data_IF_727423934884
#
_entry.id   IF_727423934884
#
_cell.length_a   1.000
_cell.length_b   1.000
_cell.length_c   1.000
_cell.angle_alpha   90.00
_cell.angle_beta   90.00
_cell.angle_gamma   90.00
#
_symmetry.space_group_name_H-M   'P 1'
#
loop_
_entity.id
_entity.type
_entity.pdbx_description
1 polymer ?
#
# COMPACT_ATOMS: atom_id res chain seq x y z
N UNK A 1 24.24 -50.84 -11.18
CA UNK A 1 23.75 -48.88 -10.99
C UNK A 1 22.83 -48.76 -11.22
N UNK A 2 22.13 -48.64 -10.07
CA UNK A 2 20.96 -48.34 -10.96
C UNK A 2 20.28 -47.09 -10.02
N UNK A 3 19.88 -45.72 -11.14
CA UNK A 3 19.85 -44.48 -10.74
C UNK A 3 18.27 -44.68 -10.84
N UNK A 4 17.91 -44.23 -9.69
CA UNK A 4 16.15 -44.01 -9.01
C UNK A 4 16.13 -42.69 -9.70
N UNK A 5 15.24 -42.84 -10.52
CA UNK A 5 14.92 -41.46 -11.18
C UNK A 5 13.70 -40.79 -10.00
N UNK A 6 14.17 -40.57 -8.97
CA UNK A 6 12.43 -39.14 -8.90
C UNK A 6 11.77 -38.26 -9.25
N UNK A 7 10.92 -38.62 -9.99
CA UNK A 7 10.05 -37.41 -10.77
C UNK A 7 9.67 -36.98 -9.64
N UNK A 8 9.90 -35.36 -9.92
CA UNK A 8 9.29 -34.26 -8.79
C UNK A 8 7.87 -34.08 -9.51
N UNK A 9 6.98 -34.57 -9.24
CA UNK A 9 5.36 -34.12 -9.86
C UNK A 9 5.54 -32.54 -9.51
N UNK A 10 5.54 -31.74 -10.04
CA UNK A 10 5.23 -30.39 -9.83
C UNK A 10 4.26 -30.06 -10.23
N UNK A 11 3.21 -30.17 -9.00
CA UNK A 11 1.75 -29.64 -8.89
C UNK A 11 2.21 -28.34 -9.31
N UNK A 12 2.01 -27.67 -10.41
CA UNK A 12 1.69 -26.52 -10.82
C UNK A 12 0.34 -25.95 -10.19
N UNK A 13 0.24 -25.75 -8.50
CA UNK A 13 -1.16 -24.92 -7.90
C UNK A 13 -0.75 -23.69 -9.23
N UNK A 14 -1.90 -23.19 -10.04
CA UNK A 14 -2.49 -22.15 -10.55
C UNK A 14 -2.48 -21.53 -9.68
N UNK A 15 -1.70 -20.51 -8.49
CA UNK A 15 -1.86 -19.70 -7.69
C UNK A 15 -3.11 -18.36 -8.71
N UNK A 16 -4.33 -18.29 -8.55
CA UNK A 16 -4.86 -17.08 -8.44
C UNK A 16 -4.12 -16.14 -8.16
N UNK A 17 -3.57 -15.20 -9.09
CA UNK A 17 -2.87 -14.19 -8.88
C UNK A 17 -3.55 -12.94 -8.61
N UNK A 18 -4.76 -13.31 -9.49
CA UNK A 18 -5.96 -11.84 -8.86
C UNK A 18 -7.19 -12.49 -7.60
N UNK A 19 -6.89 -12.56 -6.39
CA UNK A 19 -7.94 -13.83 -5.56
C UNK A 19 -9.21 -13.10 -5.31
N UNK A 20 -10.23 -13.31 -5.17
CA UNK A 20 -11.10 -12.88 -4.61
C UNK A 20 -11.19 -12.32 -3.31
N UNK A 21 -11.48 -10.36 -2.94
CA UNK A 21 -11.76 -9.76 -1.86
C UNK A 21 -12.89 -9.57 -1.46
N UNK A 22 -13.83 -10.50 -0.99
CA UNK A 22 -15.16 -10.04 -0.56
C UNK A 22 -14.81 -9.48 0.78
N UNK A 23 -15.53 -8.72 1.02
CA UNK A 23 -15.55 -7.20 1.91
C UNK A 23 -16.11 -7.78 3.14
N UNK A 24 -16.94 -8.27 3.25
CA UNK A 24 -17.91 -9.47 3.98
C UNK A 24 -17.35 -10.08 4.80
N UNK A 25 -16.45 -10.72 3.82
CA UNK A 25 -15.57 -11.77 4.51
C UNK A 25 -14.79 -12.00 5.76
N UNK A 26 -13.80 -10.75 5.61
CA UNK A 26 -12.78 -10.24 6.30
C UNK A 26 -12.53 -8.86 6.91
N UNK A 27 -13.77 -7.99 6.47
CA UNK A 27 -13.41 -6.64 7.29
C UNK A 27 -12.50 -6.66 8.48
N UNK A 28 -13.25 -7.48 9.55
CA UNK A 28 -12.89 -7.41 10.80
C UNK A 28 -11.27 -7.53 10.97
N UNK A 29 -10.90 -8.68 9.86
CA UNK A 29 -9.14 -8.71 10.07
C UNK A 29 -8.91 -7.53 9.05
N UNK A 30 -9.51 -7.07 8.23
CA UNK A 30 -8.63 -5.93 7.62
C UNK A 30 -8.55 -5.07 8.67
N UNK A 31 -9.86 -4.37 9.49
CA UNK A 31 -9.65 -3.25 10.32
C UNK A 31 -8.30 -3.84 11.48
N UNK A 32 -8.30 -5.05 11.87
CA UNK A 32 -7.23 -5.55 12.70
C UNK A 32 -5.64 -5.37 12.28
N UNK A 33 -5.28 -5.83 11.12
CA UNK A 33 -4.51 -5.41 10.20
C UNK A 33 -3.91 -4.36 9.90
N UNK A 34 -4.80 -3.58 9.87
CA UNK A 34 -4.70 -1.81 9.59
C UNK A 34 -4.49 -1.17 10.50
N UNK A 35 -4.69 -1.71 12.13
CA UNK A 35 -4.19 -1.15 12.92
C UNK A 35 -2.65 -1.61 13.62
N UNK A 36 -2.34 -3.10 13.01
CA UNK A 36 -1.15 -3.73 13.24
C UNK A 36 0.06 -2.66 12.34
N UNK A 37 -0.83 -2.41 10.73
CA UNK A 37 0.58 -1.98 10.06
C UNK A 37 0.29 -0.54 10.45
N UNK A 38 -0.66 0.35 11.03
CA UNK A 38 -0.09 1.68 11.82
C UNK A 38 1.00 1.61 12.90
N UNK A 39 1.08 0.15 13.50
CA UNK A 39 1.78 0.61 14.52
C UNK A 39 3.67 0.07 14.29
N UNK A 40 3.58 -0.58 13.24
CA UNK A 40 4.87 -0.76 12.43
C UNK A 40 5.16 0.20 11.48
N UNK A 41 4.54 0.78 10.93
CA UNK A 41 4.72 2.49 10.15
C UNK A 41 4.94 3.83 10.99
N UNK A 42 4.45 3.50 12.20
CA UNK A 42 4.70 5.01 13.09
C UNK A 42 6.28 4.26 13.56
N UNK A 43 6.63 3.03 13.91
CA UNK A 43 8.22 2.63 14.32
C UNK A 43 8.79 3.53 13.05
N UNK A 44 8.74 3.10 11.91
CA UNK A 44 9.39 3.29 10.45
C UNK A 44 9.14 5.09 10.48
N UNK A 45 8.05 5.37 10.47
CA UNK A 45 8.32 6.77 10.45
C UNK A 45 8.89 7.79 11.51
N UNK A 46 9.14 7.41 12.70
CA UNK A 46 10.09 7.49 13.79
C UNK A 46 11.38 7.22 13.51
N UNK A 47 11.83 6.17 13.02
CA UNK A 47 13.15 6.04 12.91
C UNK A 47 13.80 6.49 11.58
N UNK A 48 12.88 7.13 10.43
CA UNK A 48 13.77 6.95 9.42
C UNK A 48 13.69 8.73 9.00
N UNK A 49 14.89 9.31 8.57
CA UNK A 49 14.43 10.45 8.41
C UNK A 49 13.95 11.02 7.12
N UNK A 50 13.54 12.21 6.97
CA UNK A 50 12.48 12.82 6.32
C UNK A 50 12.81 13.03 4.67
N UNK A 51 11.96 12.64 4.15
CA UNK A 51 12.01 12.47 2.95
C UNK A 51 10.81 13.11 2.13
N UNK A 52 11.00 14.28 0.93
CA UNK A 52 10.10 15.12 0.46
C UNK A 52 8.48 14.26 0.18
N UNK A 53 7.62 14.76 0.63
CA UNK A 53 6.38 14.19 0.23
C UNK A 53 6.00 13.15 1.23
N UNK A 54 6.96 12.96 2.30
CA UNK A 54 6.61 11.75 3.36
C UNK A 54 6.73 10.51 2.98
N UNK A 55 7.48 10.14 1.82
CA UNK A 55 7.73 8.92 1.06
C UNK A 55 8.91 7.66 1.86
N UNK A 56 8.72 8.37 3.22
CA UNK A 56 10.16 7.48 4.22
C UNK A 56 8.88 7.40 5.35
N UNK A 57 7.72 7.22 5.45
CA UNK A 57 7.08 6.55 6.24
C UNK A 57 6.24 6.02 5.83
N UNK A 58 6.59 5.10 4.41
CA UNK A 58 5.34 4.03 3.96
C UNK A 58 6.10 2.35 4.09
N UNK A 59 4.96 1.60 3.79
CA UNK A 59 5.38 0.52 3.77
C UNK A 59 5.54 -0.26 2.22
N UNK A 60 6.73 -1.22 1.90
CA UNK A 60 6.30 -1.56 0.83
C UNK A 60 6.06 -3.31 0.62
N UNK A 61 5.62 -3.89 -0.68
CA UNK A 61 4.73 -4.87 -0.99
C UNK A 61 6.61 -5.78 -0.97
N UNK A 62 6.76 -6.87 -0.55
CA UNK A 62 8.08 -7.75 -0.50
C UNK A 62 7.28 -9.02 -0.76
N UNK A 63 8.97 -10.16 -0.97
CA UNK A 63 8.34 -11.16 -1.88
C UNK A 63 7.23 -12.27 -0.60
N UNK A 64 6.90 -11.56 0.54
CA UNK A 64 6.56 -12.82 1.80
C UNK A 64 5.00 -11.35 2.16
N UNK A 65 5.01 -10.44 2.07
CA UNK A 65 4.23 -9.45 2.72
C UNK A 65 3.84 -8.03 2.77
N UNK A 66 4.57 -7.37 3.71
CA UNK A 66 4.60 -5.77 3.65
C UNK A 66 5.87 -5.40 4.73
N UNK A 67 7.08 -4.56 4.23
CA UNK A 67 8.42 -4.78 5.14
C UNK A 67 7.80 -3.14 5.26
N UNK A 68 9.24 -3.15 6.27
CA UNK A 68 9.78 -1.13 6.43
C UNK A 68 10.68 -1.37 5.54
N UNK A 69 11.55 -2.59 5.10
CA UNK A 69 12.64 -1.94 4.39
C UNK A 69 13.52 -1.40 5.59
N UNK A 70 14.82 -1.70 5.37
CA UNK A 70 16.07 -1.01 6.73
C UNK A 70 15.46 0.28 7.10
N UNK A 71 16.01 0.43 8.42
CA UNK A 71 15.46 1.35 9.17
C UNK A 71 17.09 1.33 10.16
N UNK A 72 17.29 3.06 10.47
CA UNK A 72 18.74 3.00 11.11
C UNK A 72 18.30 3.22 12.28
N UNK A 73 19.07 2.51 13.28
CA UNK A 73 19.51 2.70 14.74
C UNK A 73 20.58 2.67 15.38
N UNK A 74 21.05 3.52 15.89
CA UNK A 74 22.51 4.17 16.25
C UNK A 74 23.48 3.49 15.47
N UNK A 75 24.14 2.30 15.52
CA UNK A 75 25.04 2.09 14.34
C UNK A 75 25.00 1.15 13.85
N UNK A 76 23.77 0.31 13.97
CA UNK A 76 22.50 -0.75 13.13
C UNK A 76 22.03 -0.38 12.44
N UNK A 77 21.07 -1.30 11.98
CA UNK A 77 19.87 -1.07 10.75
C UNK A 77 18.94 -2.24 11.42
N UNK A 78 17.79 -2.01 11.20
CA UNK A 78 16.89 -3.10 11.80
C UNK A 78 15.34 -3.16 10.37
N UNK A 79 15.18 -4.22 10.18
CA UNK A 79 13.97 -4.14 9.19
C UNK A 79 12.63 -5.16 9.96
N UNK A 80 11.95 -4.61 9.75
CA UNK A 80 10.60 -5.39 10.23
C UNK A 80 9.42 -5.67 8.80
N UNK A 81 9.14 -6.96 8.95
CA UNK A 81 8.16 -7.53 7.59
C UNK A 81 7.27 -8.25 8.14
N UNK A 82 5.85 -8.06 7.86
CA UNK A 82 5.01 -8.84 8.13
C UNK A 82 5.15 -9.90 6.97
N UNK A 83 5.03 -11.10 7.13
CA UNK A 83 5.27 -12.14 6.54
C UNK A 83 4.12 -12.76 6.80
N UNK A 84 3.26 -13.01 5.17
CA UNK A 84 1.66 -13.26 4.98
C UNK A 84 2.15 -15.18 4.05
N UNK A 85 3.04 -15.46 3.69
CA UNK A 85 2.96 -16.84 3.84
C UNK A 85 2.71 -17.86 5.20
N UNK A 86 4.06 -17.31 6.25
CA UNK A 86 4.58 -18.24 7.27
C UNK A 86 3.59 -17.53 8.44
N UNK A 87 2.88 -16.21 7.92
CA UNK A 87 2.02 -15.60 9.16
C UNK A 87 2.78 -15.61 10.22
N UNK A 88 3.67 -14.80 10.24
CA UNK A 88 4.96 -14.38 11.45
C UNK A 88 5.37 -12.35 10.75
N UNK A 89 5.22 -11.72 11.92
CA UNK A 89 5.69 -10.59 11.99
C UNK A 89 7.48 -10.76 12.34
N UNK A 90 8.12 -10.58 11.36
CA UNK A 90 10.04 -10.79 11.44
C UNK A 90 10.64 -9.44 11.60
N UNK A 91 11.59 -9.24 13.06
CA UNK A 91 12.52 -8.50 12.90
C UNK A 91 14.17 -8.72 12.79
N UNK A 92 14.05 -7.77 11.93
CA UNK A 92 15.92 -8.60 11.39
C UNK A 92 16.82 -7.46 11.61
N UNK A 93 17.83 -7.39 12.37
CA UNK A 93 18.74 -6.55 12.61
C UNK A 93 20.29 -7.18 11.56
N UNK A 94 20.80 -5.97 11.61
CA UNK A 94 22.25 -6.16 10.51
C UNK A 94 23.21 -6.69 11.39
N UNK A 95 23.60 -6.56 12.78
CA UNK A 95 24.32 -7.41 13.93
C UNK A 95 23.87 -8.87 13.67
N UNK A 96 22.98 -9.26 13.34
CA UNK A 96 22.35 -10.68 13.11
C UNK A 96 21.32 -11.08 13.86
N UNK A 97 20.76 -10.06 14.79
CA UNK A 97 19.93 -10.59 15.59
C UNK A 97 18.57 -10.96 15.49
N UNK A 98 17.78 -11.69 15.59
CA UNK A 98 15.87 -11.93 14.53
C UNK A 98 15.26 -12.18 15.61
N UNK A 99 14.11 -11.41 15.77
CA UNK A 99 13.31 -12.26 16.64
C UNK A 99 11.80 -12.50 15.65
N UNK A 100 11.05 -12.90 15.75
CA UNK A 100 9.59 -13.31 15.55
C UNK A 100 8.03 -13.13 16.16
N UNK A 101 7.40 -12.82 15.91
CA UNK A 101 6.09 -13.04 16.50
C UNK A 101 4.94 -13.75 15.74
N UNK A 102 4.53 -14.38 16.34
CA UNK A 102 3.07 -15.10 15.32
C UNK A 102 2.05 -13.68 15.32
N UNK A 103 1.72 -14.00 13.63
CA UNK A 103 0.65 -13.35 13.83
C UNK A 103 -0.85 -14.20 13.85
N UNK A 104 -1.36 -14.29 14.44
CA UNK A 104 -3.03 -14.53 14.71
C UNK A 104 -3.83 -13.83 15.38
N UNK A 105 -5.89 -14.51 15.64
CA UNK A 105 -5.98 -13.96 16.46
C UNK A 105 -5.81 -13.63 17.50
N UNK A 106 -5.26 -11.98 17.99
CA UNK A 106 -5.20 -11.39 19.05
C UNK A 106 -5.71 -9.73 18.89
N UNK A 107 -5.98 -8.71 20.36
CA UNK A 107 -6.10 -7.73 20.39
C UNK A 107 -5.24 -6.61 19.38
N UNK A 108 -5.54 -5.80 19.51
CA UNK A 108 -4.42 -4.30 18.94
C UNK A 108 -3.42 -4.23 19.88
N UNK A 109 -4.01 -4.56 21.30
CA UNK A 109 -3.18 -4.26 22.37
C UNK A 109 -2.20 -5.17 22.96
N UNK A 110 -2.85 -5.59 22.43
CA UNK A 110 -1.98 -7.35 23.18
C UNK A 110 -0.37 -7.45 21.94
N UNK A 111 -0.65 -7.03 20.64
CA UNK A 111 -0.09 -7.07 19.46
C UNK A 111 0.94 -6.06 19.76
N UNK A 112 0.40 -4.50 19.93
CA UNK A 112 1.35 -3.35 20.40
C UNK A 112 2.61 -3.49 21.15
N UNK A 113 2.26 -4.10 22.51
CA UNK A 113 2.45 -4.76 23.43
C UNK A 113 3.74 -5.56 23.08
N UNK A 114 3.15 -6.91 22.46
CA UNK A 114 4.36 -8.04 21.84
C UNK A 114 5.45 -7.23 20.92
N UNK A 115 5.58 -6.11 19.91
CA UNK A 115 5.83 -6.00 18.95
C UNK A 115 6.94 -4.51 19.75
N UNK A 116 6.62 -3.77 20.89
CA UNK A 116 7.49 -3.25 21.65
C UNK A 116 8.06 -3.95 22.71
N UNK A 117 7.86 -4.99 23.16
CA UNK A 117 8.96 -6.00 23.98
C UNK A 117 9.64 -6.42 22.94
N UNK A 118 9.16 -7.26 21.79
CA UNK A 118 9.91 -7.88 21.20
C UNK A 118 11.44 -6.90 20.46
N UNK A 119 11.10 -5.63 20.27
CA UNK A 119 12.17 -4.40 19.95
C UNK A 119 13.13 -4.17 21.10
N UNK A 120 12.26 -4.28 22.37
CA UNK A 120 13.15 -3.84 23.88
C UNK A 120 14.26 -5.20 24.09
N UNK A 121 13.57 -5.88 23.72
CA UNK A 121 14.33 -7.28 23.29
C UNK A 121 15.54 -7.22 22.62
N UNK A 122 15.58 -6.66 21.38
CA UNK A 122 16.36 -6.42 20.12
C UNK A 122 17.81 -5.37 21.48
N UNK A 123 17.15 -4.96 22.15
CA UNK A 123 18.20 -3.20 22.28
C UNK A 123 17.83 -2.18 21.59
N UNK A 124 16.24 -2.15 20.84
CA UNK A 124 15.96 -1.08 20.19
C UNK A 124 14.77 -0.72 21.31
N UNK A 125 14.76 0.69 21.50
CA UNK A 125 14.22 1.99 22.32
C UNK A 125 13.66 2.44 21.83
N UNK A 126 11.94 2.47 20.93
CA UNK A 126 11.35 3.37 20.23
C UNK A 126 10.33 3.29 20.98
N UNK A 127 9.92 4.94 20.60
CA UNK A 127 8.74 5.63 21.74
C UNK A 127 7.32 5.98 20.21
N UNK A 128 6.30 5.71 20.08
CA UNK A 128 5.39 6.08 18.80
C UNK A 128 4.13 6.88 19.74
N UNK A 129 3.86 7.36 19.30
CA UNK A 129 2.44 8.04 19.83
C UNK A 129 1.10 6.88 19.13
N UNK A 130 0.46 6.47 20.70
CA UNK A 130 -0.12 5.14 20.18
C UNK A 130 -1.50 5.35 19.69
N UNK A 131 -1.44 6.21 19.09
CA UNK A 131 -2.99 6.69 18.66
C UNK A 131 -2.82 6.80 16.95
N UNK A 132 -3.97 5.90 16.22
CA UNK A 132 -4.18 5.99 15.01
C UNK A 132 -4.62 6.89 14.56
N UNK A 133 -3.98 6.95 12.94
CA UNK A 133 -4.46 8.22 11.95
C UNK A 133 -5.60 7.84 10.94
N UNK A 134 -6.49 8.49 10.47
CA UNK A 134 -7.13 8.63 9.34
C UNK A 134 -8.13 7.48 9.28
N UNK A 135 -8.48 7.25 10.85
CA UNK A 135 -9.87 6.56 11.46
C UNK A 135 -10.75 7.18 12.25
N UNK A 136 -12.11 6.55 11.68
CA UNK A 136 -13.23 7.25 12.81
C UNK A 136 -13.47 6.95 13.75
N UNK A 137 -13.10 7.38 15.03
CA UNK A 137 -13.27 7.33 16.40
C UNK A 137 -12.33 6.44 16.92
N UNK A 138 -10.99 6.56 16.70
CA UNK A 138 -9.79 5.84 16.87
C UNK A 138 -9.74 5.66 18.43
N UNK A 139 -9.39 4.05 18.50
CA UNK A 139 -9.00 4.09 20.02
C UNK A 139 -7.22 3.43 20.14
N UNK A 140 -6.77 4.31 21.44
CA UNK A 140 -5.76 3.83 21.28
C UNK A 140 -4.46 2.62 20.97
N UNK A 141 -3.74 2.06 20.63
CA UNK A 141 -3.29 0.90 20.14
C UNK A 141 -2.88 -0.19 21.48
N UNK A 142 -2.85 0.89 22.77
CA UNK A 142 -2.19 -0.24 24.07
C UNK A 142 -3.73 -0.05 24.96
N UNK A 143 -4.76 0.33 24.22
CA UNK A 143 -6.31 -0.05 24.94
C UNK A 143 -7.19 -0.75 24.20
N UNK A 144 -6.74 -0.82 22.71
CA UNK A 144 -7.61 -1.51 22.03
C UNK A 144 -8.06 -3.06 22.06
N UNK A 145 -8.78 -3.44 22.43
CA UNK A 145 -9.37 -4.82 22.73
C UNK A 145 -10.53 -4.90 21.52
N UNK A 146 -11.00 -4.05 21.01
CA UNK A 146 -12.46 -4.84 19.99
C UNK A 146 -11.35 -4.94 18.54
N UNK A 147 -10.33 -4.76 17.68
CA UNK A 147 -9.86 -5.32 16.79
C UNK A 147 -8.92 -6.24 17.28
N UNK A 148 -9.31 -7.35 16.88
CA UNK A 148 -8.65 -8.56 17.31
C UNK A 148 -8.84 -10.04 16.32
N UNK A 149 -9.03 -9.67 15.22
CA UNK A 149 -9.55 -10.77 14.04
C UNK A 149 -8.66 -11.24 13.33
N UNK A 150 -8.12 -12.18 13.16
CA UNK A 150 -7.28 -12.48 12.14
C UNK A 150 -7.39 -13.95 10.94
N UNK A 151 -7.78 -13.73 9.91
CA UNK A 151 -8.29 -15.18 9.05
C UNK A 151 -6.88 -14.72 7.80
N UNK A 152 -5.65 -15.82 8.43
CA UNK A 152 -4.62 -16.26 7.26
C UNK A 152 -5.04 -16.32 6.09
N UNK A 153 -5.77 -16.45 6.01
CA UNK A 153 -6.11 -16.97 4.11
C UNK A 153 -6.57 -15.69 3.73
N UNK A 154 -7.13 -15.34 4.00
CA UNK A 154 -7.44 -13.64 3.44
C UNK A 154 -6.15 -12.73 3.44
N UNK A 155 -5.60 -12.86 4.78
CA UNK A 155 -4.62 -12.03 4.53
C UNK A 155 -3.15 -12.49 3.46
N UNK A 156 -3.36 -13.43 3.32
CA UNK A 156 -2.33 -13.70 2.06
C UNK A 156 -3.26 -13.64 0.86
N UNK A 157 -4.28 -13.96 0.73
CA UNK A 157 -5.16 -13.63 -0.48
C UNK A 157 -4.69 -11.55 -0.82
N UNK A 158 -4.44 -11.05 0.17
CA UNK A 158 -4.79 -9.50 -0.34
C UNK A 158 -3.34 -9.53 -0.55
N UNK A 159 -2.29 -9.69 -0.18
CA UNK A 159 -0.61 -9.64 0.04
C UNK A 159 -0.49 -10.32 -1.45
N UNK A 160 -1.41 -11.43 -2.20
CA UNK A 160 -1.12 -11.74 -3.69
C UNK A 160 -1.98 -11.25 -4.27
N UNK A 161 -2.68 -10.51 -4.07
CA UNK A 161 -3.47 -9.33 -5.09
C UNK A 161 -2.45 -8.31 -4.80
N UNK A 162 -1.80 -7.68 -4.07
CA UNK A 162 -0.87 -6.45 -3.51
C UNK A 162 0.12 -6.97 -4.64
N UNK A 163 1.02 -8.00 -4.89
CA UNK A 163 2.25 -8.28 -5.33
C UNK A 163 1.86 -8.40 -7.37
N UNK A 164 0.47 -8.33 -7.26
CA UNK A 164 0.00 -8.74 -9.08
C UNK A 164 -0.18 -6.73 -9.37
N UNK A 165 -0.77 -6.07 -8.38
CA UNK A 165 -1.05 -4.57 -8.83
C UNK A 165 0.39 -4.33 -8.30
N UNK A 166 1.38 -4.22 -7.90
CA UNK A 166 2.63 -3.76 -7.79
C UNK A 166 3.49 -4.30 -8.94
N UNK A 167 3.22 -5.04 -9.27
CA UNK A 167 4.29 -5.26 -10.64
C UNK A 167 3.44 -4.10 -11.81
N UNK A 168 2.06 -4.04 -11.84
CA UNK A 168 1.53 -3.37 -12.88
C UNK A 168 1.57 -2.04 -12.30
N UNK A 169 2.04 -1.43 -11.18
CA UNK A 169 2.26 -0.21 -10.83
C UNK A 169 3.79 0.21 -11.08
N UNK A 170 4.42 -1.13 -11.50
CA UNK A 170 5.79 -1.00 -11.33
C UNK A 170 6.22 -0.18 -13.15
N UNK A 171 5.21 -1.31 -13.77
CA UNK A 171 4.94 -1.42 -15.04
C UNK A 171 5.05 0.39 -16.11
N UNK A 172 3.66 0.77 -14.75
CA UNK A 172 3.38 2.05 -15.29
C UNK A 172 4.27 2.84 -14.33
N UNK A 173 4.72 2.66 -13.57
CA UNK A 173 5.90 3.90 -13.14
C UNK A 173 7.05 4.20 -14.04
N UNK A 174 7.65 2.61 -14.43
CA UNK A 174 8.12 2.81 -15.60
C UNK A 174 8.87 3.52 -16.76
N UNK A 175 7.56 3.73 -17.21
CA UNK A 175 7.07 4.69 -18.55
C UNK A 175 7.42 5.91 -18.45
N UNK A 176 7.96 6.40 -17.20
CA UNK A 176 7.65 7.53 -16.66
C UNK A 176 8.92 8.39 -16.25
N UNK A 177 9.45 9.53 -16.89
CA UNK A 177 11.21 9.44 -16.98
C UNK A 177 11.37 11.08 -16.05
N UNK A 178 10.19 11.46 -15.32
CA UNK A 178 9.65 12.94 -14.97
C UNK A 178 9.92 12.34 -13.10
N UNK A 179 9.44 13.03 -12.50
CA UNK A 179 8.94 12.89 -10.97
C UNK A 179 7.98 11.77 -10.48
N UNK A 180 8.62 10.82 -10.29
CA UNK A 180 7.49 9.63 -9.65
C UNK A 180 8.19 9.17 -8.52
N UNK A 181 6.64 8.54 -7.58
CA UNK A 181 7.18 8.04 -6.81
C UNK A 181 7.35 6.84 -6.66
N UNK A 182 8.04 5.59 -5.71
CA UNK A 182 8.08 4.19 -5.60
C UNK A 182 6.59 4.18 -5.16
N UNK A 183 6.42 2.41 -5.52
CA UNK A 183 5.55 2.26 -5.26
C UNK A 183 5.34 1.98 -4.00
N UNK A 184 4.09 2.72 -3.32
CA UNK A 184 4.24 2.74 -1.92
C UNK A 184 3.05 1.67 -1.43
N UNK A 185 2.74 1.09 0.27
CA UNK A 185 1.52 1.18 1.16
C UNK A 185 1.44 2.46 1.63
N UNK A 186 0.68 2.80 1.67
CA UNK A 186 0.07 4.16 2.62
C UNK A 186 -0.15 3.39 3.95
N UNK A 187 0.12 2.80 5.04
CA UNK A 187 -0.37 2.64 5.83
C UNK A 187 -1.71 3.14 6.72
N UNK A 188 -1.33 4.69 6.72
CA UNK A 188 -2.67 5.93 7.25
C UNK A 188 -3.98 5.34 6.78
N UNK A 189 -3.65 5.49 5.32
CA UNK A 189 -5.50 5.54 4.56
C UNK A 189 -5.54 3.76 4.01
N UNK A 190 -4.14 2.79 4.06
CA UNK A 190 -4.26 1.25 3.97
C UNK A 190 -4.45 0.95 2.23
N UNK A 191 -3.82 1.83 1.70
CA UNK A 191 -3.65 1.73 0.79
C UNK A 191 -2.28 1.77 -0.37
N UNK A 192 -2.62 0.90 -1.89
CA UNK A 192 -0.92 0.99 -2.61
C UNK A 192 -1.21 2.00 -3.76
N UNK A 193 -0.45 2.73 -3.44
CA UNK A 193 -0.26 4.22 -4.42
C UNK A 193 0.84 4.02 -4.99
N UNK A 194 0.88 4.46 -6.55
CA UNK A 194 2.39 5.69 -7.38
C UNK A 194 1.88 6.82 -7.53
N UNK A 195 2.35 8.01 -7.84
CA UNK A 195 2.02 9.08 -8.09
C UNK A 195 2.89 9.70 -8.82
N UNK A 196 2.43 10.38 -10.20
CA UNK A 196 3.43 11.04 -11.08
C UNK A 196 3.21 12.59 -10.73
N UNK A 197 4.27 13.61 -10.87
CA UNK A 197 4.24 14.96 -10.94
C UNK A 197 4.69 15.57 -12.19
N UNK A 198 4.20 16.56 -12.54
CA UNK A 198 4.22 17.56 -14.07
C UNK A 198 5.38 17.92 -13.31
N UNK A 199 6.26 18.26 -12.38
CA UNK A 199 7.59 18.92 -12.04
C UNK A 199 7.42 20.78 -11.17
N UNK A 200 5.74 20.74 -11.57
CA UNK A 200 5.03 22.35 -11.25
C UNK A 200 4.50 21.74 -9.67
N UNK A 201 5.30 23.67 -9.14
CA UNK A 201 4.31 23.96 -7.78
C UNK A 201 2.86 23.73 -8.09
N UNK A 202 2.51 23.16 -6.98
CA UNK A 202 0.96 23.27 -6.76
C UNK A 202 0.72 24.76 -6.21
N UNK A 203 -0.77 25.10 -6.29
CA UNK A 203 -1.56 26.17 -5.94
C UNK A 203 -1.21 25.87 -4.35
N UNK A 204 -1.06 26.93 -3.08
CA UNK A 204 -1.29 26.49 -2.05
C UNK A 204 -2.36 26.20 -1.33
N UNK A 205 -2.61 24.56 -0.74
CA UNK A 205 -4.06 24.13 -0.25
C UNK A 205 -4.19 24.87 1.21
N UNK A 206 -5.21 25.72 1.06
CA UNK A 206 -5.75 26.23 2.61
C UNK A 206 -5.89 24.72 4.15
N UNK A 207 -4.86 24.16 4.29
CA UNK A 207 -5.14 23.29 5.45
C UNK A 207 -4.21 23.67 6.43
N UNK A 208 -4.64 23.09 7.62
CA UNK A 208 -3.45 23.96 8.96
C UNK A 208 -2.58 22.62 9.37
N UNK A 209 -2.39 21.64 7.76
CA UNK A 209 -1.14 20.50 8.65
C UNK A 209 -0.15 20.78 7.55
N UNK A 210 0.70 20.20 8.24
CA UNK A 210 1.80 20.74 7.32
C UNK A 210 2.56 19.45 6.44
N UNK A 211 1.67 17.96 6.97
CA UNK A 211 1.75 16.87 5.86
C UNK A 211 1.08 16.89 4.85
N UNK A 212 -0.11 17.66 4.73
CA UNK A 212 -1.02 17.45 3.43
C UNK A 212 -0.36 18.73 2.52
N UNK A 213 0.29 19.82 3.43
CA UNK A 213 0.96 20.77 2.26
C UNK A 213 1.97 20.53 1.52
N UNK A 214 2.72 19.21 2.06
CA UNK A 214 4.42 18.98 1.74
C UNK A 214 4.22 18.04 0.40
N UNK A 215 2.79 17.14 1.11
CA UNK A 215 2.34 16.00 0.07
C UNK A 215 1.88 16.43 -1.37
N UNK A 216 1.16 17.80 -1.18
CA UNK A 216 0.66 17.71 -3.00
C UNK A 216 1.04 19.53 -2.58
N UNK A 217 2.60 19.73 -2.11
CA UNK A 217 3.35 20.71 -2.84
C UNK A 217 3.20 21.08 -4.11
N UNK A 218 3.30 19.60 -5.16
CA UNK A 218 3.51 20.24 -6.60
C UNK A 218 2.02 19.14 -6.86
N UNK A 219 2.30 19.69 -8.41
CA UNK A 219 1.03 18.71 -9.24
C UNK A 219 0.93 17.73 -9.50
N UNK A 220 0.29 16.42 -9.02
CA UNK A 220 0.37 14.90 -9.17
C UNK A 220 -0.88 14.49 -9.77
N UNK A 221 -0.87 13.49 -10.36
CA UNK A 221 -1.72 12.30 -10.90
C UNK A 221 -1.13 11.49 -9.98
N UNK A 222 -2.15 10.35 -8.80
CA UNK A 222 -1.79 9.07 -8.09
C UNK A 222 -2.88 8.10 -8.82
N UNK A 223 -2.38 7.26 -8.69
CA UNK A 223 -3.45 6.04 -8.93
C UNK A 223 -2.94 5.29 -7.47
N UNK A 224 -4.05 4.28 -7.30
CA UNK A 224 -3.87 3.46 -6.29
C UNK A 224 -5.15 2.39 -6.23
N UNK A 225 -4.85 1.19 -4.77
CA UNK A 225 -5.79 0.41 -4.92
C UNK A 225 -5.68 0.18 -3.33
N UNK A 226 -7.52 0.27 -3.23
CA UNK A 226 -7.99 0.17 -1.86
C UNK A 226 -8.93 -1.17 -1.66
N UNK A 227 -8.59 -1.06 -0.54
CA UNK A 227 -8.99 -3.47 -0.31
C UNK A 227 -10.34 -2.82 0.08
N UNK A 228 -10.91 -1.66 0.37
CA UNK A 228 -12.33 -1.44 0.60
C UNK A 228 -12.11 -1.28 2.12
N UNK A 229 -13.45 -1.08 2.75
CA UNK A 229 -13.77 -0.49 4.28
C UNK A 229 -15.01 0.10 3.74
N UNK A 230 -15.49 0.29 5.43
CA UNK A 230 -16.95 0.69 6.09
C UNK A 230 -17.75 0.90 5.18
N UNK A 231 -18.29 -0.56 4.18
CA UNK A 231 -19.55 -1.19 3.37
C UNK A 231 -18.87 -0.28 2.09
N UNK A 232 -17.63 -0.40 1.22
CA UNK A 232 -17.39 -0.25 0.21
C UNK A 232 -16.79 -1.08 -0.50
N UNK A 233 -16.38 -1.72 -1.68
CA UNK A 233 -15.80 -2.85 -1.87
C UNK A 233 -14.25 -2.47 -2.37
N UNK A 234 -13.34 -3.33 -2.47
CA UNK A 234 -12.15 -3.03 -2.78
C UNK A 234 -12.19 -2.12 -4.60
N UNK A 235 -11.09 -1.39 -4.99
CA UNK A 235 -11.17 -0.76 -5.85
C UNK A 235 -9.99 0.06 -6.61
N UNK A 236 -9.25 0.22 -7.57
CA UNK A 236 -8.54 1.03 -7.41
C UNK A 236 -9.20 2.45 -7.66
N UNK A 237 -8.03 3.24 -7.70
CA UNK A 237 -8.55 4.73 -7.67
C UNK A 237 -7.59 6.00 -8.50
N UNK A 238 -8.05 6.99 -9.36
CA UNK A 238 -6.96 7.65 -9.79
C UNK A 238 -7.73 9.43 -10.03
N UNK A 239 -6.76 10.16 -9.11
CA UNK A 239 -7.04 11.73 -9.61
C UNK A 239 -6.01 12.53 -9.84
N UNK A 240 -6.46 13.55 -9.83
CA UNK A 240 -5.14 14.59 -9.84
C UNK A 240 -5.49 15.50 -9.36
N UNK A 241 -4.33 16.47 -8.83
CA UNK A 241 -4.53 17.51 -7.51
C UNK A 241 -3.41 18.52 -8.03
N UNK A 242 -3.83 19.73 -8.50
CA UNK A 242 -5.14 20.27 -8.55
C UNK A 242 -5.65 19.75 -9.44
N UNK A 243 -7.25 19.43 -9.59
CA UNK A 243 -8.06 18.65 -10.44
C UNK A 243 -8.37 19.87 -11.78
N UNK A 244 -7.80 18.99 -12.63
CA UNK A 244 -7.91 20.43 -14.08
C UNK A 244 -9.58 20.23 -14.74
N UNK A 245 -10.04 21.33 -14.87
CA UNK A 245 -11.31 21.50 -15.39
C UNK A 245 -11.87 20.28 -16.78
N UNK A 246 -12.91 19.70 -16.63
CA UNK A 246 -13.33 18.76 -17.83
C UNK A 246 -13.25 17.25 -17.35
N UNK A 247 -12.19 16.99 -15.84
CA UNK A 247 -11.73 15.68 -15.70
C UNK A 247 -12.77 14.72 -15.50
N UNK A 248 -13.70 15.31 -15.10
CA UNK A 248 -15.01 14.35 -14.84
C UNK A 248 -15.60 13.32 -16.22
N UNK A 249 -15.65 14.43 -17.26
CA UNK A 249 -16.32 14.11 -18.28
C UNK A 249 -15.07 13.60 -19.49
N UNK A 250 -14.34 13.09 -18.82
CA UNK A 250 -13.27 12.41 -20.13
C UNK A 250 -13.35 10.89 -20.01
N UNK A 251 -12.86 10.23 -21.04
CA UNK A 251 -13.58 8.98 -21.52
C UNK A 251 -12.01 8.24 -20.99
N UNK A 252 -12.60 6.76 -20.12
CA UNK A 252 -11.34 6.45 -19.36
C UNK A 252 -11.69 5.01 -20.25
N UNK A 253 -10.13 4.25 -19.63
CA UNK A 253 -10.39 2.59 -19.38
C UNK A 253 -10.26 1.93 -18.52
N UNK A 254 -10.71 0.62 -18.63
CA UNK A 254 -11.89 0.00 -19.17
C UNK A 254 -13.24 0.86 -18.87
N UNK A 255 -14.31 -0.17 -19.43
CA UNK A 255 -15.55 0.52 -19.42
C UNK A 255 -16.38 0.86 -18.44
N UNK A 256 -15.60 -0.43 -17.39
CA UNK A 256 -16.29 -0.35 -15.96
C UNK A 256 -15.81 0.83 -15.18
N UNK A 257 -14.16 1.50 -15.75
CA UNK A 257 -14.09 2.49 -14.99
C UNK A 257 -15.28 3.98 -15.35
N UNK A 258 -15.67 4.75 -13.55
CA UNK A 258 -16.42 6.02 -14.25
C UNK A 258 -15.77 7.23 -13.15
N UNK A 259 -16.00 8.15 -12.89
CA UNK A 259 -15.94 8.81 -12.06
C UNK A 259 -16.61 9.26 -11.03
N UNK A 260 -16.45 9.18 -9.76
CA UNK A 260 -17.09 9.20 -8.41
C UNK A 260 -17.02 11.27 -8.23
N UNK A 261 -18.16 11.85 -8.42
CA UNK A 261 -18.10 12.94 -8.36
C UNK A 261 -18.32 13.67 -6.55
N UNK A 262 -18.45 12.36 -5.15
CA UNK A 262 -18.46 12.50 -4.70
C UNK A 262 -16.87 12.53 -3.60
N UNK A 263 -16.15 11.71 -4.25
CA UNK A 263 -14.95 11.65 -4.10
C UNK A 263 -13.60 12.53 -4.85
N UNK A 264 -14.46 12.57 -6.05
CA UNK A 264 -13.39 13.58 -7.23
C UNK A 264 -12.39 12.61 -7.38
N UNK A 265 -12.99 11.24 -7.83
CA UNK A 265 -11.78 11.29 -8.52
C UNK A 265 -12.38 9.54 -8.91
N UNK A 266 -11.64 9.06 -10.25
CA UNK A 266 -11.93 7.88 -11.16
C UNK A 266 -11.84 6.38 -10.51
N UNK A 267 -12.84 5.70 -10.44
CA UNK A 267 -13.18 4.46 -9.77
C UNK A 267 -12.78 3.37 -10.39
N UNK A 268 -12.41 2.03 -10.29
CA UNK A 268 -12.31 0.98 -11.34
C UNK A 268 -12.77 -0.15 -10.37
N UNK A 269 -13.35 -0.71 -10.08
CA UNK A 269 -13.60 -1.60 -9.00
C UNK A 269 -13.14 -2.88 -9.26
N UNK A 270 -12.76 -3.41 -8.11
CA UNK A 270 -11.38 -4.88 -8.06
C UNK A 270 -12.02 -5.73 -8.68
N UNK A 271 -13.45 -6.25 -8.31
CA UNK A 271 -13.92 -7.49 -9.27
C UNK A 271 -13.98 -7.00 -10.79
N UNK A 272 -14.00 -6.16 -11.21
CA UNK A 272 -14.04 -6.53 -12.75
C UNK A 272 -12.76 -6.15 -13.45
N UNK A 273 -11.52 -6.01 -12.77
CA UNK A 273 -10.08 -5.53 -12.53
C UNK A 273 -9.77 -7.54 -12.84
N UNK A 274 -9.97 -8.31 -11.86
CA UNK A 274 -9.84 -9.39 -11.64
C UNK A 274 -10.29 -10.65 -12.51
N UNK A 275 -11.92 -10.37 -12.89
CA UNK A 275 -12.51 -11.23 -13.89
C UNK A 275 -12.58 -10.89 -15.47
N UNK A 276 -11.58 -10.06 -15.39
CA UNK A 276 -11.07 -9.72 -16.64
C UNK A 276 -10.70 -10.56 -17.47
N UNK A 277 -10.30 -10.98 -18.85
CA UNK A 277 -9.67 -11.80 -19.69
C UNK A 277 -8.04 -11.59 -19.15
N UNK A 278 -7.21 -10.33 -19.27
CA UNK A 278 -6.21 -9.94 -18.82
C UNK A 278 -6.18 -8.83 -17.62
N UNK A 279 -6.48 -9.04 -16.59
CA UNK A 279 -6.48 -8.40 -15.33
C UNK A 279 -5.48 -7.23 -15.65
N UNK A 280 -3.86 -7.46 -15.88
CA UNK A 280 -2.65 -6.67 -15.66
C UNK A 280 -2.77 -5.49 -16.76
N UNK A 281 -3.69 -6.01 -17.95
CA UNK A 281 -3.62 -4.69 -18.77
C UNK A 281 -5.30 -4.33 -18.31
N UNK A 282 -6.42 -4.84 -18.14
CA UNK A 282 -7.04 -4.18 -17.67
C UNK A 282 -6.82 -2.53 -16.59
N UNK A 283 -5.86 -3.10 -15.12
CA UNK A 283 -5.75 -2.34 -14.59
C UNK A 283 -4.63 -1.34 -15.60
N UNK A 284 -3.84 -1.47 -16.48
CA UNK A 284 -2.75 -0.86 -17.25
C UNK A 284 -3.51 0.55 -17.71
N UNK A 285 -4.82 0.16 -18.98
CA UNK A 285 -4.99 0.71 -19.48
C UNK A 285 -6.23 1.52 -18.71
N UNK A 286 -6.73 1.46 -17.38
CA UNK A 286 -6.71 2.37 -16.25
C UNK A 286 -5.95 3.59 -15.70
N UNK A 287 -5.11 2.69 -15.52
CA UNK A 287 -3.61 3.93 -14.84
C UNK A 287 -3.59 4.89 -15.91
N UNK A 288 -3.22 4.74 -17.30
CA UNK A 288 -2.53 5.39 -18.64
C UNK A 288 -3.64 6.32 -18.94
N UNK A 289 -4.90 5.25 -19.40
CA UNK A 289 -6.13 6.26 -19.64
C UNK A 289 -6.17 7.86 -18.83
N UNK A 290 -6.14 7.28 -17.28
CA UNK A 290 -6.80 8.48 -16.24
C UNK A 290 -5.42 9.08 -16.21
N UNK A 291 -4.39 8.88 -16.10
CA UNK A 291 -3.15 9.66 -16.60
C UNK A 291 -3.08 10.91 -17.83
N UNK A 292 -3.48 10.04 -18.96
CA UNK A 292 -3.20 10.93 -19.98
C UNK A 292 -4.61 12.01 -20.08
N UNK A 293 -5.60 12.26 -19.22
CA UNK A 293 -6.81 12.39 -19.08
C UNK A 293 -6.68 13.34 -18.36
N UNK A 294 -5.83 13.12 -17.05
CA UNK A 294 -5.43 14.52 -16.42
C UNK A 294 -4.55 15.08 -16.67
N UNK A 295 -3.04 14.33 -17.60
CA UNK A 295 -2.30 15.52 -17.97
C UNK A 295 -1.95 15.95 -19.25
N UNK A 296 -3.06 15.76 -20.27
CA UNK A 296 -3.60 16.75 -21.42
C UNK A 296 -4.81 18.02 -20.81
N UNK A 297 -5.47 17.84 -19.78
CA UNK A 297 -6.55 18.90 -19.34
C UNK A 297 -5.72 19.58 -18.68
N UNK A 298 -4.46 19.35 -17.78
CA UNK A 298 -3.80 19.82 -16.84
C UNK A 298 -1.93 20.39 -17.73
N UNK A 299 -2.28 20.10 -18.91
CA UNK A 299 -1.10 20.47 -19.72
C UNK A 299 0.36 20.41 -19.04
N UNK A 300 0.48 18.96 -18.65
CA UNK A 300 2.01 18.63 -18.55
C UNK A 300 2.63 18.79 -19.99
N UNK A 301 3.73 18.70 -19.86
CA UNK A 301 4.58 18.00 -20.85
C UNK A 301 5.09 16.85 -21.23
N UNK A 302 3.89 16.30 -21.87
CA UNK A 302 4.19 14.58 -22.11
C UNK A 302 5.76 14.56 -22.21
N UNK A 303 5.75 14.72 -23.23
CA UNK A 303 6.87 14.50 -24.35
C UNK A 303 8.46 14.69 -23.38
N UNK A 304 8.38 15.54 -22.48
CA UNK A 304 9.32 15.40 -21.36
C UNK A 304 9.77 14.59 -20.95
N UNK A 305 8.13 14.29 -20.13
CA UNK A 305 8.10 13.56 -18.90
C UNK A 305 7.77 12.18 -19.05
N UNK A 306 7.30 11.69 -20.54
CA UNK A 306 7.55 10.14 -20.55
C UNK A 306 8.65 9.52 -21.33
N UNK A 307 8.43 8.17 -21.67
CA UNK A 307 9.30 7.38 -21.99
C UNK A 307 8.80 7.80 -23.50
N UNK A 308 9.33 7.63 -24.39
CA UNK A 308 9.03 7.44 -26.04
C UNK A 308 9.76 6.08 -26.67
#
# INVERSE_FOLDING_TARGET
MFICGRSFCIVSIMTNNWPELILEEWQDTLATVHMWTQIVGKIRMKQTPLVNHWWNVTLYVSARGLTTSPMPYEDRVFEIEFDFIDHKLRIDCSDGALTTLDLHPQSVADFYKEVMDALHGLDIDVEIWPMPVEIPNPIRFDQDQIHKSYDAEYVNRFWRALVSIDDVFKQFRSQFIGKVSPVHFWWGSFDHAVTRFSGRPAPPREVNDKWTQEAYSHEVISHGFWPGGNGVQAAFYSYAAPEPAGLSESKIKPASGFYSPDMKEFLLPYDAVRQSPSPGDALMDFCQSTYEAGANLAKWDRKVLERT
#
